data_IF_427135230794
#
_entry.id   IF_427135230794
#
_cell.length_a   1.000
_cell.length_b   1.000
_cell.length_c   1.000
_cell.angle_alpha   90.00
_cell.angle_beta   90.00
_cell.angle_gamma   90.00
#
_symmetry.space_group_name_H-M   'P 1'
#
loop_
_entity.id
_entity.type
_entity.pdbx_description
1 polymer ?
#
# COMPACT_ATOMS: atom_id res chain seq x y z
N UNK A 1 -24.80 -45.73 3.32
CA UNK A 1 -25.25 -44.03 3.85
C UNK A 1 -23.89 -43.62 4.48
N UNK A 2 -24.22 -44.19 5.66
CA UNK A 2 -23.57 -43.27 6.76
C UNK A 2 -21.73 -43.19 6.94
N UNK A 3 -21.36 -43.75 5.80
CA UNK A 3 -19.38 -43.57 5.78
C UNK A 3 -19.78 -42.45 4.50
N UNK A 4 -20.61 -42.69 3.59
CA UNK A 4 -20.13 -41.80 2.78
C UNK A 4 -20.78 -40.20 2.77
N UNK A 5 -21.72 -39.71 3.92
CA UNK A 5 -21.74 -38.67 4.70
C UNK A 5 -21.05 -38.30 5.78
N UNK A 6 -20.47 -39.08 6.70
CA UNK A 6 -18.51 -38.93 6.67
C UNK A 6 -18.13 -37.80 5.90
N UNK A 7 -17.80 -38.90 4.76
CA UNK A 7 -16.73 -38.60 4.31
C UNK A 7 -16.94 -37.51 3.45
N UNK A 8 -18.29 -36.48 3.19
CA UNK A 8 -18.89 -35.59 2.76
C UNK A 8 -18.61 -34.19 3.65
N UNK A 9 -18.68 -34.61 4.87
CA UNK A 9 -18.72 -33.67 6.18
C UNK A 9 -17.08 -33.58 6.37
N UNK A 10 -15.88 -34.73 6.25
CA UNK A 10 -14.83 -34.17 6.35
C UNK A 10 -14.19 -33.41 5.24
N UNK A 11 -14.55 -33.72 3.77
CA UNK A 11 -13.97 -32.83 3.03
C UNK A 11 -15.05 -30.83 2.65
N UNK A 12 -16.34 -31.00 3.35
CA UNK A 12 -16.49 -29.82 3.70
C UNK A 12 -15.89 -29.31 5.01
N UNK A 13 -15.14 -29.85 5.73
CA UNK A 13 -14.42 -29.37 6.97
C UNK A 13 -12.55 -29.14 5.99
N UNK A 14 -12.17 -29.47 5.51
CA UNK A 14 -11.50 -29.57 4.83
C UNK A 14 -11.49 -28.33 3.78
N UNK A 15 -12.33 -28.56 3.11
CA UNK A 15 -12.83 -27.10 2.32
C UNK A 15 -13.24 -25.79 3.09
N UNK A 16 -13.21 -25.73 4.05
CA UNK A 16 -14.13 -24.89 5.01
C UNK A 16 -12.39 -24.20 5.55
N UNK A 17 -12.15 -25.47 6.36
CA UNK A 17 -10.52 -25.52 6.68
C UNK A 17 -9.90 -24.06 5.86
N UNK A 18 -9.38 -24.96 4.15
CA UNK A 18 -9.00 -24.30 3.51
C UNK A 18 -9.46 -22.96 2.89
N UNK A 19 -10.62 -23.01 2.72
CA UNK A 19 -11.36 -21.42 2.39
C UNK A 19 -10.52 -20.12 4.16
N UNK A 20 -10.75 -20.62 4.96
CA UNK A 20 -10.62 -19.92 6.66
C UNK A 20 -8.54 -19.14 6.54
N UNK A 21 -8.07 -19.58 5.65
CA UNK A 21 -6.46 -18.71 5.59
C UNK A 21 -6.11 -18.41 4.67
N UNK A 22 -6.67 -17.62 4.06
CA UNK A 22 -6.08 -16.43 3.34
C UNK A 22 -6.52 -15.48 4.13
N UNK A 23 -6.01 -15.32 4.95
CA UNK A 23 -5.89 -13.23 4.94
C UNK A 23 -5.58 -12.42 4.24
N UNK A 24 -5.48 -11.11 4.06
CA UNK A 24 -4.75 -10.28 3.32
C UNK A 24 -3.56 -10.33 3.65
N UNK A 25 -2.99 -10.37 4.98
CA UNK A 25 -1.86 -10.65 5.40
C UNK A 25 -0.76 -11.96 4.55
N UNK A 26 -1.33 -13.05 4.80
CA UNK A 26 -1.05 -13.76 4.31
C UNK A 26 -0.40 -13.92 2.48
N UNK A 27 -1.33 -13.20 1.74
CA UNK A 27 -0.78 -12.90 0.60
C UNK A 27 0.33 -11.82 0.30
N UNK A 28 0.50 -10.57 1.26
CA UNK A 28 1.17 -9.99 0.98
C UNK A 28 3.00 -10.46 1.49
N UNK A 29 2.83 -11.17 2.84
CA UNK A 29 3.79 -12.06 3.37
C UNK A 29 4.59 -12.81 2.57
N UNK A 30 3.71 -13.56 1.65
CA UNK A 30 4.39 -15.09 0.48
C UNK A 30 4.91 -14.25 -0.60
N UNK A 31 5.64 -12.98 -0.19
CA UNK A 31 6.86 -12.80 -1.28
C UNK A 31 6.15 -12.05 -2.51
N UNK A 32 4.98 -11.38 -2.83
CA UNK A 32 4.95 -10.40 -3.52
C UNK A 32 5.12 -9.12 -2.92
N UNK A 33 5.96 -8.79 -3.73
CA UNK A 33 6.91 -7.66 -3.33
C UNK A 33 5.82 -6.60 -3.93
N UNK A 34 5.29 -5.41 -2.52
CA UNK A 34 4.64 -4.24 -2.95
C UNK A 34 5.37 -3.82 -3.87
N UNK A 35 5.06 -3.55 -5.35
CA UNK A 35 6.04 -2.81 -6.30
C UNK A 35 5.65 -0.84 -5.56
N UNK A 36 5.14 -0.62 -4.97
CA UNK A 36 4.46 0.41 -4.88
C UNK A 36 5.56 1.04 -3.61
N UNK A 37 5.83 0.28 -2.92
CA UNK A 37 7.13 0.62 -1.90
C UNK A 37 8.59 0.35 -2.24
N UNK A 38 9.60 1.56 -1.63
CA UNK A 38 10.79 1.06 -1.73
C UNK A 38 11.03 0.05 -0.77
N UNK A 39 12.55 -0.33 -0.70
CA UNK A 39 12.88 -1.71 -0.07
C UNK A 39 14.01 -1.34 0.38
N UNK A 40 14.38 -2.28 1.31
CA UNK A 40 16.42 -2.14 2.24
C UNK A 40 16.24 -3.43 1.98
N UNK A 41 17.40 -3.91 0.84
CA UNK A 41 17.30 -5.39 0.64
C UNK A 41 15.90 -6.84 0.88
N UNK A 42 15.22 -6.17 0.53
CA UNK A 42 13.88 -6.85 0.12
C UNK A 42 12.94 -6.72 1.55
N UNK A 43 13.08 -6.14 2.28
CA UNK A 43 12.39 -5.38 3.62
C UNK A 43 11.50 -3.85 3.18
N UNK A 44 10.65 -4.02 2.60
CA UNK A 44 9.90 -2.91 2.60
C UNK A 44 10.33 -1.61 3.54
N UNK A 45 10.29 -0.61 2.85
CA UNK A 45 10.64 0.90 3.64
C UNK A 45 9.74 1.33 4.19
N UNK A 46 8.77 0.89 4.58
CA UNK A 46 7.75 1.26 5.60
C UNK A 46 6.78 0.62 6.76
N UNK A 47 6.16 1.18 7.50
CA UNK A 47 5.07 0.61 8.72
C UNK A 47 5.85 1.55 9.77
N UNK A 48 5.48 0.55 10.75
CA UNK A 48 5.59 1.06 12.70
C UNK A 48 7.04 0.50 12.62
N UNK A 49 7.72 0.97 13.85
CA UNK A 49 9.07 0.54 14.49
C UNK A 49 8.77 -1.29 14.93
N UNK A 50 7.68 -1.48 15.39
CA UNK A 50 7.31 -2.73 15.92
C UNK A 50 7.49 -3.75 14.81
N UNK A 51 6.98 -2.83 13.78
CA UNK A 51 7.13 -3.78 12.55
C UNK A 51 8.74 -4.31 11.34
N UNK A 52 9.33 -2.85 11.59
CA UNK A 52 10.37 -3.00 10.52
C UNK A 52 11.69 -3.29 10.65
N UNK A 53 11.49 -2.88 12.32
CA UNK A 53 12.53 -3.44 13.26
C UNK A 53 12.86 -5.15 13.66
N UNK A 54 12.04 -5.74 14.07
CA UNK A 54 12.01 -7.10 13.64
C UNK A 54 11.91 -7.35 12.38
N UNK A 55 11.98 -7.05 10.79
CA UNK A 55 12.39 -7.66 10.06
C UNK A 55 13.48 -7.53 9.45
N UNK A 56 14.14 -6.41 10.16
CA UNK A 56 15.45 -6.05 9.30
C UNK A 56 16.57 -6.88 10.35
N UNK A 57 15.88 -7.38 11.32
CA UNK A 57 16.76 -8.71 12.62
C UNK A 57 16.58 -9.96 11.49
N UNK A 58 15.34 -10.13 11.34
CA UNK A 58 15.64 -11.28 10.29
C UNK A 58 15.69 -12.06 8.88
N UNK A 59 16.56 -10.68 8.39
CA UNK A 59 17.39 -10.60 7.25
C UNK A 59 18.98 -10.34 7.88
N UNK A 60 19.15 -10.73 9.18
CA UNK A 60 20.50 -10.84 9.90
C UNK A 60 21.13 -9.43 10.30
N UNK A 61 20.33 -8.45 10.61
CA UNK A 61 21.04 -7.48 10.98
C UNK A 61 21.16 -7.27 12.51
N UNK A 62 21.96 -6.95 13.12
CA UNK A 62 22.22 -7.12 14.57
C UNK A 62 21.93 -5.63 15.21
N UNK A 63 21.04 -5.66 16.03
CA UNK A 63 20.56 -4.47 16.47
C UNK A 63 21.87 -4.08 18.16
N UNK A 64 22.40 -2.70 18.02
CA UNK A 64 23.21 -2.33 19.64
C UNK A 64 22.58 -0.86 19.25
N UNK A 65 22.74 -0.50 20.86
CA UNK A 65 22.67 0.76 21.38
C UNK A 65 24.13 1.68 21.37
N UNK A 66 23.81 2.66 20.34
CA UNK A 66 25.47 3.65 20.26
C UNK A 66 25.04 4.42 21.91
N UNK A 67 26.67 5.28 22.55
CA UNK A 67 26.59 5.89 23.35
C UNK A 67 25.70 7.35 23.69
N UNK A 68 25.56 7.65 22.69
CA UNK A 68 24.61 8.85 22.56
C UNK A 68 23.59 8.63 21.24
N UNK A 69 22.31 7.52 21.75
CA UNK A 69 21.24 8.14 20.67
C UNK A 69 20.33 8.64 20.50
N UNK A 70 20.36 9.06 19.45
CA UNK A 70 18.67 10.11 18.67
C UNK A 70 17.66 9.28 19.33
N UNK A 71 16.60 9.73 19.79
CA UNK A 71 15.54 9.80 20.19
C UNK A 71 14.75 9.15 18.83
N UNK A 72 13.83 7.96 18.63
CA UNK A 72 13.37 7.46 17.79
C UNK A 72 14.10 7.26 16.46
N UNK A 73 15.47 6.40 17.14
CA UNK A 73 16.62 6.03 16.04
C UNK A 73 16.95 4.71 16.77
N UNK A 74 17.28 4.19 15.55
CA UNK A 74 17.59 2.24 15.92
C UNK A 74 18.61 2.15 14.66
N UNK A 75 19.77 1.49 15.70
CA UNK A 75 20.58 1.33 15.45
C UNK A 75 21.03 -0.05 14.98
N UNK A 76 21.57 -0.58 13.72
CA UNK A 76 22.02 -1.86 13.11
C UNK A 76 23.48 -2.02 13.20
N UNK A 77 23.93 -3.10 12.55
CA UNK A 77 25.51 -3.63 12.15
C UNK A 77 25.19 -4.97 11.23
N UNK A 78 25.83 -4.80 10.63
CA UNK A 78 25.88 -6.01 9.36
C UNK A 78 25.92 -5.97 8.14
N UNK A 79 25.71 -6.58 7.25
CA UNK A 79 26.39 -6.43 5.92
C UNK A 79 25.21 -5.98 4.80
N UNK A 80 25.60 -4.68 3.77
CA UNK A 80 24.97 -4.38 2.90
C UNK A 80 25.54 -4.65 1.59
N UNK A 81 24.81 -5.66 1.07
CA UNK A 81 25.36 -6.33 0.03
C UNK A 81 26.28 -7.17 -0.01
N UNK A 82 26.96 -7.55 1.54
CA UNK A 82 28.24 -8.54 1.71
C UNK A 82 29.30 -7.46 1.79
N UNK A 83 29.60 -6.55 2.38
CA UNK A 83 29.68 -5.18 2.75
C UNK A 83 29.62 -4.78 4.40
N UNK A 84 30.37 -4.82 5.05
CA UNK A 84 30.34 -3.95 6.50
C UNK A 84 29.65 -2.82 6.90
N UNK A 85 28.53 -2.83 7.23
CA UNK A 85 27.84 -1.58 7.46
C UNK A 85 27.01 -1.28 8.86
N UNK A 86 26.54 -0.17 8.88
CA UNK A 86 25.91 0.07 10.06
C UNK A 86 24.67 0.85 9.51
N UNK A 87 23.56 0.76 10.40
CA UNK A 87 22.21 1.43 9.52
C UNK A 87 21.77 1.80 10.76
N UNK A 88 20.93 2.72 10.38
CA UNK A 88 20.77 3.86 11.14
C UNK A 88 18.88 4.19 10.69
N UNK A 89 18.35 3.57 11.59
CA UNK A 89 16.40 3.67 10.53
C UNK A 89 15.88 4.80 12.05
N UNK A 90 15.67 6.21 11.11
CA UNK A 90 14.82 6.92 11.98
C UNK A 90 13.08 6.74 11.80
N UNK A 91 12.67 6.98 13.38
CA UNK A 91 10.79 6.76 12.96
C UNK A 91 10.71 7.78 13.63
N UNK A 92 9.44 8.90 13.78
CA UNK A 92 8.41 9.84 14.15
C UNK A 92 8.57 9.39 15.59
N UNK A 93 9.00 9.96 16.35
CA UNK A 93 8.77 9.89 17.92
C UNK A 93 7.29 9.59 18.41
N UNK A 94 6.43 10.42 17.80
CA UNK A 94 5.39 10.76 18.45
C UNK A 94 4.42 9.03 17.85
N UNK A 95 4.61 9.10 16.57
CA UNK A 95 3.81 7.72 15.89
C UNK A 95 4.76 6.31 15.93
N UNK A 96 5.70 6.06 15.57
CA UNK A 96 6.63 4.83 15.35
C UNK A 96 6.49 4.69 14.17
N UNK A 97 6.42 5.66 12.84
CA UNK A 97 6.39 5.23 12.10
C UNK A 97 7.65 5.45 11.40
N UNK A 98 8.25 5.00 10.52
CA UNK A 98 9.44 4.68 9.60
C UNK A 98 9.36 6.22 8.71
N UNK A 99 10.70 7.23 9.22
CA UNK A 99 10.58 8.46 8.08
C UNK A 99 11.84 8.12 7.43
N UNK A 100 13.24 7.22 7.61
CA UNK A 100 14.65 7.30 7.03
C UNK A 100 15.77 5.93 7.06
N UNK A 101 16.20 5.69 6.43
CA UNK A 101 16.93 4.84 6.27
C UNK A 101 18.43 5.38 6.45
N UNK A 102 19.33 5.50 6.75
CA UNK A 102 20.49 5.59 6.44
C UNK A 102 21.78 4.64 6.82
N UNK A 103 22.19 4.23 5.95
CA UNK A 103 23.69 3.23 5.65
C UNK A 103 24.70 3.55 5.46
N UNK A 104 25.70 3.37 6.46
CA UNK A 104 27.12 3.40 6.55
C UNK A 104 27.98 2.73 6.23
N UNK A 105 29.19 2.50 5.67
CA UNK A 105 29.71 1.82 5.61
C UNK A 105 31.32 2.64 5.35
N UNK A 106 32.51 2.06 5.73
CA UNK A 106 33.83 2.34 6.37
C UNK A 106 34.32 2.43 7.69
N UNK A 107 34.61 3.80 8.33
CA UNK A 107 35.68 4.61 7.18
C UNK A 107 37.17 3.62 6.44
N UNK A 108 36.91 4.08 5.53
CA UNK A 108 37.72 3.10 4.29
C UNK A 108 39.29 4.21 4.70
N UNK A 109 40.33 3.41 4.82
CA UNK A 109 41.60 4.09 4.63
C UNK A 109 42.23 4.26 3.56
N UNK A 110 42.22 3.68 2.50
CA UNK A 110 42.56 3.61 1.52
C UNK A 110 41.25 4.18 0.14
N UNK A 111 41.90 4.91 -0.28
CA UNK A 111 41.09 5.71 -2.00
C UNK A 111 40.58 4.10 -2.85
N UNK A 112 41.72 3.16 -2.94
CA UNK A 112 41.14 2.19 -3.73
C UNK A 112 40.43 1.47 -3.18
N UNK A 113 40.53 1.36 -1.70
CA UNK A 113 39.31 0.35 -1.33
C UNK A 113 37.95 0.97 -1.21
N UNK A 114 37.43 2.15 -0.96
CA UNK A 114 36.47 3.32 -0.74
C UNK A 114 35.87 3.12 -2.61
N UNK A 115 36.79 3.49 -3.09
CA UNK A 115 36.24 3.70 -4.96
C UNK A 115 36.00 2.44 -4.98
N UNK A 116 36.59 0.98 -5.05
CA UNK A 116 35.90 0.09 -5.27
C UNK A 116 34.83 -0.55 -4.66
N UNK A 117 34.11 0.09 -3.41
CA UNK A 117 33.38 -0.49 -2.61
C UNK A 117 32.16 0.65 -3.27
N UNK A 118 32.58 2.49 -2.93
CA UNK A 118 31.67 2.81 -3.70
C UNK A 118 31.08 2.77 -4.51
N UNK A 119 31.94 1.78 -6.16
CA UNK A 119 30.92 1.85 -7.58
C UNK A 119 30.98 0.16 -7.17
N UNK A 120 31.15 -0.70 -6.26
CA UNK A 120 29.70 -1.78 -6.01
C UNK A 120 28.53 -1.04 -5.29
N UNK A 121 28.12 -0.61 -4.92
CA UNK A 121 27.24 0.00 -4.17
C UNK A 121 26.14 0.55 -4.87
N UNK A 122 26.69 1.64 -5.76
CA UNK A 122 26.50 2.04 -7.03
C UNK A 122 25.87 1.22 -7.87
N UNK A 123 26.38 -0.04 -8.24
CA UNK A 123 26.06 -0.62 -9.48
C UNK A 123 24.99 -1.54 -8.74
N UNK A 124 24.92 -1.64 -7.69
CA UNK A 124 23.77 -2.89 -6.54
C UNK A 124 22.19 -1.82 -7.08
N UNK A 125 22.78 -0.92 -6.49
CA UNK A 125 21.62 0.44 -6.02
C UNK A 125 20.88 0.37 -7.55
N UNK A 126 21.53 0.89 -8.52
CA UNK A 126 21.21 1.00 -10.02
C UNK A 126 20.76 0.08 -10.79
N UNK A 127 21.37 -1.18 -10.17
CA UNK A 127 20.46 -2.50 -10.43
C UNK A 127 19.06 -2.77 -10.55
N UNK A 128 19.16 -2.34 -9.02
CA UNK A 128 17.70 -2.36 -8.27
C UNK A 128 16.92 -1.61 -8.49
N UNK A 129 16.89 -0.25 -8.51
CA UNK A 129 16.23 1.04 -8.97
C UNK A 129 16.33 2.14 -9.97
N UNK A 130 17.02 2.32 -11.13
CA UNK A 130 17.71 2.58 -12.12
C UNK A 130 18.79 3.71 -11.87
N UNK A 131 18.90 4.30 -13.08
CA UNK A 131 20.23 5.43 -13.00
C UNK A 131 19.83 6.44 -12.06
N UNK A 132 21.20 6.66 -11.50
CA UNK A 132 21.41 8.16 -10.62
C UNK A 132 21.77 9.30 -11.29
N UNK A 133 21.54 10.47 -11.05
CA UNK A 133 21.83 11.86 -11.39
C UNK A 133 23.32 12.27 -10.56
N UNK A 134 24.18 12.77 -11.57
CA UNK A 134 25.17 13.22 -10.19
C UNK A 134 24.53 14.75 -10.16
N UNK A 135 25.09 15.45 -8.74
CA UNK A 135 24.73 16.97 -8.12
C UNK A 135 25.77 17.51 -8.02
N UNK A 136 25.77 18.47 -7.83
CA UNK A 136 27.07 19.37 -7.95
C UNK A 136 28.17 19.42 -6.68
N UNK A 137 27.18 18.57 -5.62
CA UNK A 137 27.90 18.56 -3.99
C UNK A 137 28.95 16.86 -4.34
N UNK A 138 28.70 16.59 -5.85
CA UNK A 138 29.35 15.02 -5.61
C UNK A 138 28.63 13.76 -5.39
N UNK A 139 27.61 14.17 -4.77
CA UNK A 139 26.46 13.19 -4.42
C UNK A 139 25.47 12.60 -5.68
N UNK A 140 25.42 11.29 -5.61
CA UNK A 140 24.44 11.10 -6.15
C UNK A 140 23.26 10.47 -6.24
N UNK A 141 22.04 11.08 -7.07
CA UNK A 141 20.20 10.90 -6.16
C UNK A 141 19.91 10.30 -6.91
N UNK A 142 18.80 9.54 -7.44
CA UNK A 142 17.74 9.02 -7.78
C UNK A 142 16.76 9.63 -7.39
N UNK A 143 15.41 9.93 -7.42
CA UNK A 143 13.91 10.31 -7.62
C UNK A 143 12.89 9.38 -8.10
N UNK A 144 12.59 8.83 -7.15
CA UNK A 144 11.63 7.65 -7.81
C UNK A 144 9.97 8.11 -7.27
N UNK A 145 8.97 8.01 -7.87
CA UNK A 145 7.73 7.72 -7.63
C UNK A 145 6.74 7.49 -6.03
N UNK A 146 7.83 6.63 -5.40
CA UNK A 146 7.73 5.86 -4.44
C UNK A 146 9.04 6.30 -3.22
N UNK A 147 9.99 7.13 -3.59
CA UNK A 147 11.22 8.07 -2.47
C UNK A 147 12.07 8.34 -3.34
N UNK A 148 12.87 8.22 -2.54
CA UNK A 148 14.10 9.11 -2.62
C UNK A 148 15.46 8.24 -2.15
N UNK A 149 16.35 8.08 -3.13
CA UNK A 149 17.61 7.50 -2.68
C UNK A 149 19.09 8.32 -2.90
N UNK A 150 19.97 8.77 -2.29
CA UNK A 150 21.03 9.71 -1.87
C UNK A 150 22.37 8.19 -2.00
N UNK A 151 23.34 8.37 -2.60
CA UNK A 151 24.69 7.74 -2.70
C UNK A 151 25.76 9.11 -2.38
N UNK A 152 26.68 9.24 -1.01
CA UNK A 152 27.37 10.10 -1.01
C UNK A 152 28.90 9.86 -0.44
N UNK A 153 29.29 10.29 0.43
CA UNK A 153 30.89 10.22 1.19
C UNK A 153 30.80 10.89 2.00
N UNK A 154 31.35 10.83 3.06
CA UNK A 154 32.14 12.01 4.21
C UNK A 154 33.73 11.69 3.73
N UNK A 155 34.53 12.79 3.53
CA UNK A 155 36.09 12.41 3.94
C UNK A 155 36.15 13.33 5.15
N UNK A 156 37.12 12.17 5.78
CA UNK A 156 37.59 12.62 7.40
C UNK A 156 38.96 13.52 7.48
N UNK A 157 39.52 13.93 8.72
CA UNK A 157 40.63 14.85 8.56
C UNK A 157 41.43 13.95 8.29
N UNK A 158 41.73 12.12 9.23
CA UNK A 158 42.41 11.66 8.81
C UNK A 158 42.66 11.09 7.64
N UNK A 159 41.75 11.33 6.31
CA UNK A 159 42.22 11.62 4.82
C UNK A 159 41.33 9.82 4.59
N UNK A 160 40.78 9.13 5.98
CA UNK A 160 39.84 8.17 5.35
C UNK A 160 38.07 8.77 4.95
N UNK A 161 37.55 7.42 4.61
CA UNK A 161 36.21 8.01 3.82
C UNK A 161 35.12 6.97 3.87
N UNK A 162 33.92 7.42 4.50
CA UNK A 162 32.49 6.76 4.81
C UNK A 162 31.44 6.65 3.55
N UNK A 163 31.14 6.13 3.10
CA UNK A 163 30.34 6.00 2.23
C UNK A 163 28.74 6.02 2.92
N UNK A 164 27.76 6.71 2.39
CA UNK A 164 26.08 6.57 2.76
C UNK A 164 25.46 6.98 1.86
N UNK A 165 24.18 5.51 1.88
CA UNK A 165 23.70 5.53 1.41
C UNK A 165 22.22 5.98 2.29
N UNK A 166 21.38 6.79 1.31
CA UNK A 166 20.54 7.44 2.23
C UNK A 166 19.00 7.00 1.73
N UNK A 167 18.23 6.38 2.30
CA UNK A 167 16.82 5.97 1.73
C UNK A 167 15.63 6.79 2.44
N UNK A 168 14.25 7.71 1.47
CA UNK A 168 13.56 8.13 1.78
C UNK A 168 12.23 8.17 1.18
N UNK A 169 11.31 6.92 2.42
CA UNK A 169 10.00 6.00 1.62
C UNK A 169 9.13 7.87 1.74
N UNK A 170 8.50 7.90 0.63
CA UNK A 170 7.37 9.12 0.76
C UNK A 170 5.91 8.54 0.03
N UNK A 171 6.12 7.26 0.01
CA UNK A 171 4.53 6.59 -0.33
C UNK A 171 3.92 6.39 1.35
N UNK A 172 2.88 6.86 1.39
CA UNK A 172 2.10 7.24 2.76
C UNK A 172 1.96 5.44 3.19
N UNK A 173 1.99 5.45 4.75
CA UNK A 173 1.86 4.10 5.08
C UNK A 173 0.59 3.29 4.87
N UNK A 174 -0.37 4.07 5.28
CA UNK A 174 -1.89 3.78 4.78
C UNK A 174 -1.97 3.54 3.36
N UNK A 175 -2.40 2.76 3.04
CA UNK A 175 -2.67 2.21 1.46
C UNK A 175 -4.03 2.49 0.71
N UNK A 176 -5.05 3.07 1.66
CA UNK A 176 -6.82 3.44 1.33
C UNK A 176 -6.62 4.14 -0.09
N UNK A 177 -6.17 5.36 -0.46
CA UNK A 177 -6.16 6.08 -1.85
C UNK A 177 -5.04 4.63 -2.40
N UNK A 178 -4.36 4.69 -2.60
CA UNK A 178 -3.33 3.66 -3.63
C UNK A 178 -4.26 2.49 -3.71
N UNK A 179 -4.81 1.84 -2.99
CA UNK A 179 -5.75 0.57 -3.35
C UNK A 179 -6.63 0.55 -4.22
N UNK A 180 -7.27 1.93 -3.95
CA UNK A 180 -8.06 2.11 -5.37
C UNK A 180 -7.69 3.12 -6.59
N UNK A 181 -6.46 2.89 -6.83
CA UNK A 181 -6.05 3.39 -7.53
C UNK A 181 -5.20 5.21 -8.25
N UNK A 182 -5.67 5.63 -6.56
CA UNK A 182 -5.26 6.99 -6.67
C UNK A 182 -3.76 7.03 -6.41
N UNK A 183 -3.52 7.92 -7.31
CA UNK A 183 -1.51 8.35 -7.38
C UNK A 183 -1.76 9.61 -6.27
N UNK A 184 -0.06 9.88 -5.89
CA UNK A 184 0.36 11.38 -5.19
C UNK A 184 -0.33 11.11 -4.12
N UNK A 185 -0.45 12.62 -2.72
CA UNK A 185 -0.51 12.65 -1.81
C UNK A 185 -2.37 13.53 -1.71
N UNK A 186 -2.94 12.45 -2.17
CA UNK A 186 -4.55 12.68 -2.49
C UNK A 186 -4.69 13.18 -0.61
N UNK A 187 -5.60 14.78 -1.06
CA UNK A 187 -6.35 14.87 0.28
C UNK A 187 -8.19 15.14 0.07
N UNK A 188 -8.61 14.52 -1.10
CA UNK A 188 -10.13 14.67 -1.33
C UNK A 188 -9.96 14.44 -2.56
N UNK A 189 -11.76 13.42 -3.10
CA UNK A 189 -11.72 13.11 -3.78
C UNK A 189 -13.68 12.80 -4.02
N UNK A 190 -13.60 13.93 -5.07
CA UNK A 190 -15.30 14.24 -5.52
C UNK A 190 -15.14 13.16 -7.09
N UNK A 191 -16.45 12.30 -6.62
CA UNK A 191 -16.76 12.03 -7.99
C UNK A 191 -18.19 12.22 -7.85
N UNK A 192 -18.33 12.66 -9.26
CA UNK A 192 -19.44 13.15 -9.92
C UNK A 192 -20.11 12.14 -11.09
N UNK A 193 -21.51 11.70 -10.82
CA UNK A 193 -22.19 11.20 -11.43
C UNK A 193 -23.68 11.53 -12.05
N UNK A 194 -24.29 11.35 -12.60
CA UNK A 194 -25.76 12.20 -13.26
C UNK A 194 -26.60 10.94 -12.67
N UNK A 195 -26.06 9.73 -12.14
CA UNK A 195 -27.17 8.84 -11.89
C UNK A 195 -27.18 8.64 -10.58
N UNK A 196 -26.22 8.57 -9.80
CA UNK A 196 -25.78 8.64 -8.28
C UNK A 196 -25.77 9.82 -7.71
N UNK A 197 -25.88 10.04 -6.13
CA UNK A 197 -25.09 11.06 -5.35
C UNK A 197 -23.99 11.05 -5.85
N UNK A 198 -23.26 12.58 -5.73
CA UNK A 198 -22.31 12.67 -5.92
C UNK A 198 -21.10 11.87 -4.81
N UNK A 199 -20.00 11.27 -4.35
CA UNK A 199 -19.20 10.70 -3.99
C UNK A 199 -18.12 11.17 -3.69
N UNK A 200 -17.84 11.69 -1.93
CA UNK A 200 -16.79 12.55 -1.34
C UNK A 200 -15.83 11.70 -0.66
N UNK A 201 -14.65 11.02 -1.08
CA UNK A 201 -13.76 10.90 -0.36
C UNK A 201 -12.83 12.09 0.52
N UNK A 202 -12.38 11.64 1.97
CA UNK A 202 -11.52 12.23 2.27
C UNK A 202 -10.10 11.16 2.66
N UNK A 203 -8.71 11.73 2.66
CA UNK A 203 -7.45 11.24 3.18
C UNK A 203 -6.99 12.14 4.14
N UNK A 204 -6.00 11.55 5.24
CA UNK A 204 -5.45 12.24 5.60
C UNK A 204 -4.08 11.84 5.08
N UNK A 205 -2.76 13.23 5.93
CA UNK A 205 -1.24 12.78 4.98
C UNK A 205 -0.82 11.54 5.11
N UNK A 206 -1.11 10.85 6.17
CA UNK A 206 -0.51 9.45 6.60
C UNK A 206 -1.48 8.21 5.46
N UNK A 207 -1.98 8.69 4.62
CA UNK A 207 -3.18 8.02 2.83
C UNK A 207 -4.45 7.39 3.78
N UNK A 208 -4.56 7.68 5.47
CA UNK A 208 -5.74 6.74 5.55
C UNK A 208 -7.01 7.45 5.51
N UNK A 209 -8.22 6.65 4.63
CA UNK A 209 -9.28 7.09 4.30
C UNK A 209 -9.63 7.66 5.87
N UNK A 210 -10.09 9.28 5.67
CA UNK A 210 -10.93 10.41 6.95
C UNK A 210 -12.29 10.20 6.50
N UNK A 211 -13.17 9.49 5.52
CA UNK A 211 -14.06 9.73 5.44
C UNK A 211 -15.13 9.23 6.87
N UNK A 212 -16.59 10.43 7.24
CA UNK A 212 -16.84 10.52 8.55
C UNK A 212 -17.79 9.39 8.94
N UNK A 213 -18.36 8.97 7.71
CA UNK A 213 -18.89 7.61 7.92
C UNK A 213 -18.75 6.11 8.14
N UNK A 214 -17.29 5.93 7.81
CA UNK A 214 -16.40 4.97 7.84
C UNK A 214 -15.57 4.92 9.62
N UNK A 215 -15.86 4.12 10.57
CA UNK A 215 -14.95 4.10 11.73
C UNK A 215 -14.93 2.75 12.05
N UNK A 216 -14.41 2.75 13.13
CA UNK A 216 -13.76 1.59 13.71
C UNK A 216 -12.84 0.65 12.89
N UNK A 217 -12.20 1.54 12.20
CA UNK A 217 -10.94 0.98 11.49
C UNK A 217 -9.79 0.12 11.24
N UNK A 218 -9.59 -1.16 11.24
CA UNK A 218 -9.08 -1.95 11.18
C UNK A 218 -7.73 -2.32 10.36
N UNK A 219 -6.46 -2.28 10.53
CA UNK A 219 -5.27 -2.03 9.40
C UNK A 219 -4.76 -3.51 9.27
N UNK A 220 -4.03 -4.10 8.69
CA UNK A 220 -3.38 -5.07 8.98
C UNK A 220 -1.65 -4.41 8.96
N UNK A 221 -0.16 -5.58 8.79
CA UNK A 221 0.99 -4.75 9.26
C UNK A 221 1.39 -4.09 8.23
N UNK A 222 0.75 -4.37 6.82
CA UNK A 222 1.08 -3.69 5.84
C UNK A 222 0.78 -2.24 5.16
N UNK A 223 -0.22 -1.69 6.08
CA UNK A 223 -1.16 -0.63 6.36
C UNK A 223 -2.37 -0.29 4.93
N UNK A 224 -2.66 -1.62 4.85
CA UNK A 224 -4.44 -2.35 4.52
C UNK A 224 -5.04 -2.24 5.09
N UNK A 225 -6.62 -1.33 5.25
CA UNK A 225 -7.58 -1.63 5.61
C UNK A 225 -8.61 -2.90 5.56
N UNK A 226 -8.30 -3.73 6.33
CA UNK A 226 -9.09 -5.19 6.61
C UNK A 226 -10.46 -5.32 6.95
N UNK A 227 -11.08 -4.22 7.41
CA UNK A 227 -11.47 -4.09 8.40
C UNK A 227 -12.38 -2.99 8.88
N UNK A 228 -13.74 -2.40 8.81
CA UNK A 228 -14.37 -1.27 9.38
C UNK A 228 -16.14 -1.20 9.85
N UNK A 229 -16.15 -0.06 10.34
CA UNK A 229 -18.08 -0.26 10.33
C UNK A 229 -18.51 0.94 10.02
N UNK A 230 -19.74 0.77 8.90
CA UNK A 230 -20.27 2.64 8.26
C UNK A 230 -20.80 2.49 8.99
N UNK A 231 -21.02 3.60 9.50
CA UNK A 231 -22.39 4.58 9.96
C UNK A 231 -23.51 4.83 9.19
N UNK A 232 -24.84 3.97 9.45
CA UNK A 232 -25.43 4.59 8.84
C UNK A 232 -26.84 5.77 9.66
N UNK A 233 -27.43 6.37 8.39
CA UNK A 233 -28.31 7.51 8.55
C UNK A 233 -29.38 7.21 9.99
N UNK A 234 -29.71 6.16 10.41
CA UNK A 234 -30.64 5.27 11.30
C UNK A 234 -29.50 5.07 12.67
N UNK A 235 -28.47 4.90 12.86
CA UNK A 235 -27.41 5.06 13.95
C UNK A 235 -27.14 3.68 13.94
N UNK A 236 -27.33 2.90 13.13
CA UNK A 236 -26.75 1.50 13.17
C UNK A 236 -25.83 1.27 12.41
N UNK A 237 -24.71 0.05 12.52
CA UNK A 237 -23.38 0.08 12.04
C UNK A 237 -23.50 -1.07 11.35
N UNK A 238 -23.05 -1.18 9.76
CA UNK A 238 -22.81 -1.95 8.67
C UNK A 238 -21.23 -2.39 8.97
N UNK A 239 -21.25 -3.67 8.86
CA UNK A 239 -19.30 -4.39 9.04
C UNK A 239 -18.74 -4.38 7.31
N UNK A 240 -17.74 -3.21 7.15
CA UNK A 240 -17.17 -3.65 5.93
C UNK A 240 -16.08 -4.70 6.38
N UNK A 241 -16.02 -5.25 4.84
CA UNK A 241 -14.41 -6.23 5.07
C UNK A 241 -13.75 -5.69 3.59
N UNK A 242 -12.89 -5.58 3.81
CA UNK A 242 -11.64 -5.31 2.55
C UNK A 242 -10.77 -6.54 2.08
N UNK A 243 -10.58 -7.00 0.60
CA UNK A 243 -9.56 -7.84 0.10
C UNK A 243 -9.34 -6.67 -1.26
N UNK A 244 -7.56 -7.54 -1.15
CA UNK A 244 -6.66 -7.49 -2.13
C UNK A 244 -6.26 -8.19 -3.16
N UNK A 245 -5.84 -7.53 -4.05
CA UNK A 245 -5.10 -8.45 -5.13
C UNK A 245 -3.26 -8.27 -4.95
N UNK A 246 -2.85 -9.51 -5.88
CA UNK A 246 -1.26 -9.24 -5.12
C UNK A 246 -0.68 -7.94 -5.58
N UNK A 247 -1.17 -7.02 -6.43
CA UNK A 247 -0.80 -5.76 -6.65
C UNK A 247 -1.22 -4.82 -5.64
N UNK A 248 -1.99 -5.11 -4.66
CA UNK A 248 -2.08 -4.37 -3.32
C UNK A 248 -3.75 -3.85 -3.98
N UNK A 249 -4.35 -3.95 -4.90
CA UNK A 249 -5.49 -2.72 -5.38
C UNK A 249 -6.75 -3.84 -4.54
N UNK A 250 -7.65 -3.14 -4.26
CA UNK A 250 -8.96 -3.46 -3.78
C UNK A 250 -9.91 -4.46 -4.44
N UNK A 251 -9.42 -5.29 -4.37
CA UNK A 251 -10.15 -6.94 -5.17
C UNK A 251 -11.89 -6.68 -5.04
N UNK A 252 -12.29 -6.79 -3.58
CA UNK A 252 -13.26 -6.82 -3.13
C UNK A 252 -13.92 -6.11 -1.97
N UNK A 253 -14.60 -5.44 -2.04
CA UNK A 253 -15.66 -4.90 -0.48
C UNK A 253 -16.61 -5.28 -0.40
N UNK A 254 -16.92 -6.28 0.82
CA UNK A 254 -17.98 -6.70 1.54
C UNK A 254 -18.83 -5.70 2.35
N UNK A 255 -19.84 -5.65 2.53
CA UNK A 255 -20.80 -4.59 3.75
C UNK A 255 -21.64 -5.61 3.78
N UNK A 256 -21.93 -6.03 5.32
CA UNK A 256 -23.17 -6.46 5.85
C UNK A 256 -23.79 -5.52 6.71
N UNK A 257 -24.84 -5.70 6.48
CA UNK A 257 -25.98 -4.96 7.81
C UNK A 257 -26.07 -6.15 8.19
N UNK A 258 -26.13 -6.11 9.51
CA UNK A 258 -26.46 -6.98 10.71
C UNK A 258 -27.88 -7.41 10.77
N UNK A 259 -28.69 -5.75 11.00
CA UNK A 259 -29.87 -6.14 11.03
C UNK A 259 -30.71 -6.42 10.79
N UNK A 260 -30.72 -6.00 9.07
CA UNK A 260 -31.52 -6.50 7.99
C UNK A 260 -31.28 -7.12 7.09
N UNK A 261 -30.06 -7.90 7.71
CA UNK A 261 -29.11 -9.23 6.99
C UNK A 261 -29.21 -9.21 5.48
N UNK A 262 -28.72 -7.93 5.07
CA UNK A 262 -28.60 -7.53 3.79
C UNK A 262 -26.91 -7.52 3.53
N UNK A 263 -26.91 -8.13 2.45
CA UNK A 263 -25.13 -7.91 2.03
C UNK A 263 -24.74 -7.47 0.60
N UNK A 264 -24.23 -6.46 0.73
CA UNK A 264 -23.59 -5.98 -0.64
C UNK A 264 -21.76 -6.27 -1.29
N UNK A 265 -21.90 -6.95 -1.65
CA UNK A 265 -21.08 -7.21 -2.30
C UNK A 265 -20.24 -6.44 -3.70
N UNK A 266 -18.91 -5.70 -3.28
CA UNK A 266 -18.55 -5.02 -4.65
C UNK A 266 -17.02 -5.83 -4.90
N UNK A 267 -17.45 -6.12 -6.00
CA UNK A 267 -15.72 -6.67 -7.25
C UNK A 267 -15.02 -5.91 -8.22
N UNK A 268 -13.77 -5.88 -8.15
CA UNK A 268 -13.29 -4.78 -8.73
C UNK A 268 -12.11 -5.28 -9.72
N UNK A 269 -11.97 -5.08 -11.06
CA UNK A 269 -10.42 -5.47 -11.63
C UNK A 269 -10.14 -4.12 -12.08
N UNK A 270 -8.59 -4.11 -11.98
CA UNK A 270 -7.86 -3.16 -12.46
C UNK A 270 -7.16 -3.16 -14.17
N UNK A 271 -6.82 -2.18 -15.13
CA UNK A 271 -6.03 -2.19 -16.14
C UNK A 271 -4.69 -2.40 -15.61
N UNK A 272 -3.70 -2.02 -16.95
CA UNK A 272 -2.43 -2.11 -16.47
C UNK A 272 -1.78 -0.59 -15.27
N UNK A 273 -2.59 0.28 -15.48
CA UNK A 273 -2.25 1.84 -15.13
C UNK A 273 -2.57 1.54 -13.82
N UNK A 274 -3.15 0.67 -12.76
CA UNK A 274 -3.88 0.30 -11.76
C UNK A 274 -5.71 1.45 -11.49
N UNK A 275 -6.20 1.63 -12.64
CA UNK A 275 -7.28 1.86 -13.08
C UNK A 275 -8.20 1.11 -13.20
N UNK A 276 -9.70 1.07 -11.99
CA UNK A 276 -10.94 0.05 -12.12
C UNK A 276 -10.96 0.16 -13.77
N UNK A 277 -10.93 -1.17 -14.05
CA UNK A 277 -11.77 -1.18 -15.44
C UNK A 277 -12.75 -1.66 -15.51
N UNK A 278 -13.22 -2.82 -14.33
CA UNK A 278 -14.69 -2.71 -13.77
C UNK A 278 -14.93 -3.26 -12.81
N UNK A 279 -16.11 -3.15 -12.73
CA UNK A 279 -16.79 -3.20 -10.96
C UNK A 279 -17.83 -4.05 -11.53
N UNK A 280 -17.89 -4.57 -10.42
CA UNK A 280 -19.73 -5.57 -10.16
C UNK A 280 -20.09 -5.47 -8.65
N UNK A 281 -21.34 -4.69 -8.63
CA UNK A 281 -21.94 -4.41 -7.24
C UNK A 281 -23.06 -5.69 -7.10
N UNK A 282 -23.17 -6.87 -6.31
CA UNK A 282 -24.56 -7.26 -5.94
C UNK A 282 -25.19 -7.18 -4.28
N UNK A 283 -25.74 -7.43 -4.57
CA UNK A 283 -26.88 -6.86 -2.84
C UNK A 283 -27.50 -8.20 -3.03
N UNK A 284 -28.00 -8.94 -1.85
CA UNK A 284 -27.97 -10.18 -1.60
C UNK A 284 -29.07 -9.65 -0.42
N UNK A 285 -30.11 -10.23 -0.33
CA UNK A 285 -31.31 -9.98 0.89
C UNK A 285 -31.10 -11.56 1.92
N UNK A 286 -31.64 -11.42 3.14
CA UNK A 286 -31.94 -11.86 4.27
C UNK A 286 -31.69 -14.20 3.53
N UNK A 287 -32.06 -14.39 2.15
CA UNK A 287 -32.52 -15.36 1.77
C UNK A 287 -31.31 -15.83 1.24
N UNK A 288 -30.38 -15.00 1.26
CA UNK A 288 -28.82 -14.92 0.14
C UNK A 288 -29.53 -14.83 -1.33
N UNK A 289 -30.48 -14.71 -1.51
CA UNK A 289 -31.13 -14.39 -3.21
C UNK A 289 -30.69 -12.67 -3.31
N UNK A 290 -29.90 -13.07 -4.42
CA UNK A 290 -29.63 -11.04 -5.35
C UNK A 290 -30.72 -10.56 -5.82
N UNK A 291 -30.97 -9.84 -5.32
CA UNK A 291 -31.78 -8.65 -5.70
C UNK A 291 -31.45 -7.48 -6.82
N UNK A 292 -30.33 -7.31 -6.15
CA UNK A 292 -29.65 -5.75 -7.37
C UNK A 292 -28.10 -6.55 -7.67
N UNK A 293 -28.04 -6.10 -9.08
CA UNK A 293 -27.07 -5.90 -9.43
C UNK A 293 -26.61 -5.08 -10.38
N UNK A 294 -25.36 -4.69 -10.42
CA UNK A 294 -24.74 -3.40 -11.30
C UNK A 294 -23.77 -3.88 -11.54
N UNK A 295 -23.32 -4.12 -12.89
CA UNK A 295 -21.92 -4.16 -13.86
C UNK A 295 -21.84 -2.76 -14.36
N UNK A 296 -20.56 -2.36 -14.09
CA UNK A 296 -19.74 -0.93 -15.08
C UNK A 296 -18.22 -1.55 -15.15
N UNK A 297 -18.47 -0.62 -16.48
CA UNK A 297 -17.28 -1.38 -17.41
C UNK A 297 -16.47 0.81 -17.45
N UNK A 298 -15.41 0.49 -17.49
CA UNK A 298 -14.82 2.42 -17.56
C UNK A 298 -13.81 2.04 -18.64
N UNK A 299 -13.32 3.63 -18.78
CA UNK A 299 -13.04 3.80 -20.48
C UNK A 299 -12.66 5.25 -19.85
N UNK A 300 -11.47 5.09 -19.62
CA UNK A 300 -10.78 6.60 -18.69
C UNK A 300 -10.30 7.43 -20.02
N UNK A 301 -10.49 8.57 -19.94
CA UNK A 301 -10.27 9.75 -21.27
C UNK A 301 -9.34 11.01 -21.04
N UNK A 302 -9.78 11.23 -19.64
CA UNK A 302 -8.70 12.60 -19.10
C UNK A 302 -8.15 12.26 -17.94
N UNK A 303 -6.82 12.71 -17.66
CA UNK A 303 -6.01 12.86 -16.80
C UNK A 303 -5.45 13.86 -15.63
N UNK A 304 -5.38 14.12 -14.73
CA UNK A 304 -4.30 15.02 -13.59
C UNK A 304 -2.95 14.91 -14.15
N UNK A 305 -2.61 15.95 -13.78
CA UNK A 305 -0.75 16.00 -13.56
C UNK A 305 0.20 14.74 -12.85
N UNK A 306 -1.24 14.30 -11.74
CA UNK A 306 -0.68 13.01 -11.00
C UNK A 306 -1.06 11.57 -11.88
N UNK A 307 -1.41 11.71 -12.89
CA UNK A 307 -2.25 10.75 -13.70
C UNK A 307 -3.26 10.06 -13.36
N UNK A 308 -3.67 10.69 -12.16
CA UNK A 308 -5.45 10.20 -11.82
C UNK A 308 -6.56 10.70 -13.01
N UNK A 309 -7.50 9.66 -12.98
CA UNK A 309 -8.37 10.35 -13.98
C UNK A 309 -9.62 11.25 -13.64
N UNK A 310 -9.54 12.27 -14.49
CA UNK A 310 -10.93 12.78 -13.72
C UNK A 310 -11.69 12.91 -14.89
N UNK A 311 -11.86 11.75 -15.91
CA UNK A 311 -13.29 11.92 -16.58
C UNK A 311 -13.38 10.24 -17.10
N UNK A 312 -13.97 10.24 -16.88
CA UNK A 312 -14.32 8.36 -17.18
C UNK A 312 -15.93 7.79 -17.90
N UNK A 313 -15.65 7.52 -18.86
CA UNK A 313 -17.25 7.10 -19.82
C UNK A 313 -17.37 5.22 -19.35
N UNK A 314 -18.26 5.47 -18.62
CA UNK A 314 -18.91 3.80 -18.04
C UNK A 314 -19.78 3.56 -18.81
N UNK A 315 -19.84 2.62 -19.36
CA UNK A 315 -20.99 1.38 -19.37
C UNK A 315 -21.49 1.10 -18.03
N UNK A 316 -22.75 1.02 -17.95
CA UNK A 316 -23.86 0.90 -16.94
C UNK A 316 -24.51 -0.46 -17.24
N UNK A 317 -24.38 -1.97 -16.60
CA UNK A 317 -25.94 -2.63 -16.53
C UNK A 317 -26.60 -2.83 -15.33
N UNK A 318 -27.47 -2.72 -15.08
CA UNK A 318 -28.26 -2.29 -13.95
C UNK A 318 -29.43 -2.97 -13.64
N UNK A 319 -29.55 -4.41 -12.94
CA UNK A 319 -30.69 -5.04 -12.95
C UNK A 319 -31.04 -5.07 -11.29
N UNK A 320 -32.55 -5.51 -11.28
CA UNK A 320 -33.31 -5.27 -9.55
C UNK A 320 -34.12 -6.61 -10.28
N UNK A 321 -34.33 -7.61 -8.96
CA UNK A 321 -35.37 -8.34 -8.46
C UNK A 321 -36.50 -8.22 -9.86
N UNK A 322 -37.41 -8.90 -10.28
CA UNK A 322 -39.11 -8.32 -10.69
C UNK A 322 -38.38 -7.58 -11.99
N UNK A 323 -37.31 -7.05 -12.71
CA UNK A 323 -37.54 -5.59 -13.36
C UNK A 323 -36.38 -6.45 -14.48
N UNK A 324 -36.67 -5.91 -15.83
CA UNK A 324 -35.78 -5.65 -16.87
C UNK A 324 -34.86 -5.26 -16.56
N UNK A 325 -33.91 -6.07 -16.93
CA UNK A 325 -32.71 -5.45 -16.85
C UNK A 325 -32.20 -3.74 -17.74
N UNK A 326 -31.68 -2.90 -17.51
CA UNK A 326 -31.20 -1.53 -18.14
C UNK A 326 -29.68 -1.12 -18.63
N UNK A 327 -29.50 -0.94 -19.89
CA UNK A 327 -28.17 -0.63 -19.84
C UNK A 327 -28.37 1.12 -20.49
N UNK A 328 -26.85 1.52 -19.78
CA UNK A 328 -26.95 3.23 -19.90
C UNK A 328 -25.55 3.58 -20.03
N UNK A 329 -24.81 4.70 -20.66
CA UNK A 329 -23.59 5.39 -20.80
C UNK A 329 -23.96 6.18 -19.96
N UNK A 330 -22.97 6.19 -19.13
CA UNK A 330 -22.59 7.37 -17.77
C UNK A 330 -21.31 8.53 -17.66
N UNK A 331 -21.51 9.53 -17.91
CA UNK A 331 -19.88 10.11 -18.04
C UNK A 331 -19.95 10.37 -16.38
N UNK A 332 -18.13 9.91 -15.88
CA UNK A 332 -18.34 10.23 -14.62
C UNK A 332 -17.10 11.45 -14.33
N UNK A 333 -17.30 12.54 -14.01
CA UNK A 333 -16.17 13.32 -13.44
C UNK A 333 -15.53 13.34 -12.39
N UNK A 334 -14.60 13.81 -11.89
CA UNK A 334 -13.67 13.75 -10.60
C UNK A 334 -12.84 14.83 -10.58
N UNK A 335 -13.03 15.78 -9.40
CA UNK A 335 -12.44 16.34 -8.64
C UNK A 335 -11.48 15.92 -7.65
N UNK A 336 -9.77 16.30 -7.91
CA UNK A 336 -8.92 15.46 -6.69
C UNK A 336 -8.58 16.80 -6.43
N UNK A 337 -8.10 16.62 -4.60
CA UNK A 337 -7.12 18.08 -3.85
C UNK A 337 -6.33 16.90 -3.44
N UNK A 338 -4.72 17.76 -3.32
CA UNK A 338 -3.54 17.02 -3.07
C UNK A 338 -3.15 17.79 -1.74
N UNK A 339 -2.10 17.11 -1.04
CA UNK A 339 -1.84 17.99 0.03
C UNK A 339 -0.77 18.49 -0.24
N UNK A 340 -0.31 19.40 -0.17
CA UNK A 340 0.45 20.71 -0.17
C UNK A 340 2.31 19.92 0.35
N UNK A 341 3.35 19.53 -0.57
CA UNK A 341 4.59 19.55 -0.57
C UNK A 341 4.99 20.40 0.46
N UNK A 342 5.31 20.32 2.00
CA UNK A 342 5.89 21.57 2.95
C UNK A 342 7.40 21.50 2.11
#
# INVERSE_FOLDING_TARGET
MKRLLAILFTIQCVLAAMAQNTTSDDILYKGARDERCMDLMGVPLEGYDSVFVPALKSIGLEQFTPEDPDPGDYYFRGEFYGIKATFVVSTDENTGLLSTVLVNSGPYKTFGLYDRNYRYFLLKLQRHFGNFDAKGDGSLHLMLDKGYVKISNTLHEDKSRTIHVFYLNTTPYYKDAMSQGLKGSVQEVITENPVFEAQLEHFDQEGKNATLDIIDREYNANGYLVKAAMLEPSGQKSILKYEYDERGNLRRRTLTNVTEQVKSVNEYTYNDDDEIKTQSQKVFDKTNECILSINMRNDYTDHDEEGNWTRNETKLMYWEKGHQARNMNVVQTRTISYWEED
#
